data_IF_016954261360
#
_entry.id   IF_016954261360
#
_cell.length_a   1.000
_cell.length_b   1.000
_cell.length_c   1.000
_cell.angle_alpha   90.00
_cell.angle_beta   90.00
_cell.angle_gamma   90.00
#
_symmetry.space_group_name_H-M   'P 1'
#
loop_
_entity.id
_entity.type
_entity.pdbx_description
1 polymer ?
#
# COMPACT_ATOMS: atom_id res chain seq x y z
N UNK A 1 -0.29 20.53 -13.26
CA UNK A 1 -1.03 21.86 -12.31
C UNK A 1 -1.49 21.46 -10.96
N UNK A 2 -1.41 22.07 -10.10
CA UNK A 2 -2.41 21.44 -8.78
C UNK A 2 -3.94 22.30 -8.95
N UNK A 3 -5.02 21.29 -8.72
CA UNK A 3 -6.46 21.94 -8.31
C UNK A 3 -6.95 21.92 -7.30
N UNK A 4 -7.48 22.62 -6.48
CA UNK A 4 -7.58 23.00 -4.86
C UNK A 4 -8.94 23.18 -4.53
N UNK A 5 -9.67 22.43 -4.18
CA UNK A 5 -11.16 23.17 -4.24
C UNK A 5 -11.50 22.96 -2.76
N UNK A 6 -12.20 24.21 -2.50
CA UNK A 6 -12.28 24.57 -0.84
C UNK A 6 -13.81 24.33 -0.71
N UNK A 7 -14.48 23.73 0.40
CA UNK A 7 -16.10 23.55 0.13
C UNK A 7 -15.75 24.24 2.08
N UNK A 8 -16.77 25.11 2.03
CA UNK A 8 -16.88 26.14 3.32
C UNK A 8 -18.30 27.03 3.64
N UNK A 9 -19.00 26.59 4.99
CA UNK A 9 -20.43 27.61 4.62
C UNK A 9 -19.73 29.19 5.13
N UNK A 10 -18.77 29.34 5.29
CA UNK A 10 -17.96 31.03 5.25
C UNK A 10 -18.11 31.47 3.82
N UNK A 11 -18.27 32.83 3.49
CA UNK A 11 -17.77 33.22 2.80
C UNK A 11 -16.69 33.39 2.22
N UNK A 12 -16.47 33.32 0.95
CA UNK A 12 -15.04 33.55 0.28
C UNK A 12 -14.15 34.85 0.90
N UNK A 13 -12.63 34.43 1.03
CA UNK A 13 -11.81 35.48 2.06
C UNK A 13 -11.45 36.75 0.67
N UNK A 14 -12.41 35.66 -0.66
CA UNK A 14 -11.67 37.41 -1.58
C UNK A 14 -10.77 36.68 -2.34
N UNK A 15 -10.80 36.83 -3.60
CA UNK A 15 -9.92 36.62 -4.79
C UNK A 15 -8.14 36.99 -4.19
N UNK A 16 -8.01 38.00 -3.84
CA UNK A 16 -6.51 38.60 -3.62
C UNK A 16 -6.00 37.42 -2.80
N UNK A 17 -6.46 37.18 -1.45
CA UNK A 17 -6.55 36.13 -0.33
C UNK A 17 -5.91 34.47 -1.12
N UNK A 18 -6.90 34.47 -1.52
CA UNK A 18 -6.86 32.87 -2.53
C UNK A 18 -5.77 32.57 -4.14
N UNK A 19 -5.62 33.90 -4.04
CA UNK A 19 -4.09 34.65 -5.32
C UNK A 19 -2.77 34.32 -4.14
N UNK A 20 -3.07 34.62 -3.24
CA UNK A 20 -1.31 34.59 -1.88
C UNK A 20 -1.18 32.92 -1.64
N UNK A 21 -2.48 32.73 -1.89
CA UNK A 21 -2.47 30.85 -0.93
C UNK A 21 -2.16 29.87 -2.39
N UNK A 22 -2.66 30.43 -3.38
CA UNK A 22 -2.19 29.72 -4.77
C UNK A 22 -0.73 29.88 -5.10
N UNK A 23 -0.09 31.13 -4.55
CA UNK A 23 1.59 31.53 -4.90
C UNK A 23 2.28 30.83 -3.93
N UNK A 24 1.88 30.57 -2.60
CA UNK A 24 3.03 29.84 -1.63
C UNK A 24 2.83 28.68 -1.82
N UNK A 25 1.22 27.99 -3.03
CA UNK A 25 1.68 26.82 -3.57
C UNK A 25 2.53 26.59 -4.63
N UNK A 26 2.63 27.51 -5.52
CA UNK A 26 3.49 27.34 -6.81
C UNK A 26 4.95 27.30 -6.28
N UNK A 27 4.89 28.46 -5.33
CA UNK A 27 6.56 28.63 -5.00
C UNK A 27 6.88 27.34 -4.08
N UNK A 28 5.99 26.53 -3.33
CA UNK A 28 6.88 25.17 -2.54
C UNK A 28 6.50 24.07 -3.77
N UNK A 29 6.37 24.35 -4.67
CA UNK A 29 6.19 23.22 -5.57
C UNK A 29 7.04 23.42 -6.92
N UNK A 30 7.93 24.35 -7.04
CA UNK A 30 8.71 24.98 -7.68
C UNK A 30 7.90 25.19 -8.97
N UNK A 31 6.71 25.40 -9.09
CA UNK A 31 6.43 25.25 -10.27
C UNK A 31 5.87 27.39 -10.73
N UNK A 32 5.67 27.51 -12.13
CA UNK A 32 5.18 28.97 -12.14
C UNK A 32 4.10 29.69 -11.79
N UNK A 33 4.42 30.91 -11.49
CA UNK A 33 3.05 31.42 -10.51
C UNK A 33 1.79 31.52 -11.82
N UNK A 34 1.02 30.95 -10.93
CA UNK A 34 -0.29 31.16 -11.64
C UNK A 34 -0.82 29.59 -12.20
N UNK A 35 0.33 28.94 -12.19
CA UNK A 35 -0.20 27.34 -12.37
C UNK A 35 -0.38 26.58 -11.29
N UNK A 36 -1.64 26.98 -10.34
CA UNK A 36 -2.20 26.42 -9.35
C UNK A 36 -3.38 27.42 -9.54
N UNK A 37 -4.88 26.22 -9.39
CA UNK A 37 -6.04 26.61 -9.71
C UNK A 37 -6.49 26.68 -8.33
N UNK A 38 -7.10 27.37 -7.81
CA UNK A 38 -7.50 27.27 -6.31
C UNK A 38 -9.44 28.22 -6.55
N UNK A 39 -10.52 27.61 -5.97
CA UNK A 39 -11.52 27.96 -5.61
C UNK A 39 -12.33 28.10 -4.62
N UNK A 40 -13.28 28.81 -4.17
CA UNK A 40 -13.95 28.11 -2.51
C UNK A 40 -15.10 28.28 -3.31
N UNK A 41 -16.14 27.36 -2.83
CA UNK A 41 -17.20 27.10 -2.65
C UNK A 41 -17.66 26.94 -1.36
N UNK A 42 -18.75 28.34 -1.34
CA UNK A 42 -19.60 28.55 -0.49
C UNK A 42 -20.90 27.38 -0.66
N UNK A 43 -20.97 26.50 0.99
CA UNK A 43 -22.02 25.84 1.03
C UNK A 43 -23.17 26.40 1.43
N UNK A 44 -24.46 26.59 0.85
CA UNK A 44 -25.77 27.42 1.30
C UNK A 44 -26.20 26.47 2.25
N UNK A 45 -26.64 27.20 3.36
CA UNK A 45 -27.12 26.66 4.11
C UNK A 45 -28.44 25.34 4.35
N UNK A 46 -28.76 25.39 3.44
CA UNK A 46 -29.87 24.45 2.58
C UNK A 46 -29.29 22.79 2.10
N UNK A 47 -28.10 23.10 1.48
CA UNK A 47 -27.51 21.98 0.74
C UNK A 47 -26.50 21.09 1.08
N UNK A 48 -26.53 21.08 2.67
CA UNK A 48 -25.91 20.28 3.86
C UNK A 48 -26.73 19.71 4.95
N UNK A 49 -26.51 18.58 5.37
CA UNK A 49 -27.09 18.19 6.72
C UNK A 49 -26.03 17.86 8.08
N UNK A 50 -25.76 19.22 8.33
CA UNK A 50 -25.60 19.30 9.85
C UNK A 50 -26.32 20.99 10.72
N UNK A 51 -26.71 20.71 11.22
CA UNK A 51 -27.88 21.77 11.61
C UNK A 51 -27.05 23.02 12.45
N UNK A 52 -25.99 22.05 13.18
CA UNK A 52 -25.13 22.85 14.17
C UNK A 52 -23.78 23.79 13.43
N UNK A 53 -24.15 23.67 11.92
CA UNK A 53 -23.53 24.88 10.89
C UNK A 53 -24.36 25.65 10.52
N UNK A 54 -24.36 26.80 11.56
CA UNK A 54 -25.09 27.84 11.49
C UNK A 54 -24.14 29.38 11.75
N UNK A 55 -25.16 30.39 11.06
CA UNK A 55 -23.98 31.37 10.67
C UNK A 55 -24.28 32.03 11.93
N UNK A 56 -22.81 32.18 12.54
CA UNK A 56 -22.73 32.84 14.14
C UNK A 56 -22.15 32.15 15.08
N UNK A 57 -21.80 30.63 14.99
CA UNK A 57 -20.91 30.40 16.02
C UNK A 57 -19.68 30.08 14.93
N UNK A 58 -18.41 29.97 15.63
CA UNK A 58 -16.97 29.69 15.01
C UNK A 58 -17.12 28.89 13.80
N UNK A 59 -16.81 29.54 12.61
CA UNK A 59 -16.59 28.90 11.41
C UNK A 59 -16.18 27.97 10.87
N UNK A 60 -16.97 26.85 10.42
CA UNK A 60 -16.25 25.40 10.51
C UNK A 60 -15.49 25.50 10.08
N UNK A 61 -14.26 24.80 9.80
CA UNK A 61 -13.11 24.02 9.24
C UNK A 61 -13.41 23.83 8.05
N UNK A 62 -12.96 24.03 6.74
CA UNK A 62 -12.92 23.69 5.33
C UNK A 62 -12.55 22.25 4.80
N UNK A 63 -13.95 21.85 4.16
CA UNK A 63 -13.16 20.48 3.19
C UNK A 63 -12.70 20.67 2.24
N UNK A 64 -11.29 20.76 1.78
CA UNK A 64 -10.60 20.85 0.84
C UNK A 64 -10.03 19.61 0.04
N UNK A 65 -10.46 19.44 -1.19
CA UNK A 65 -9.78 18.78 -2.18
C UNK A 65 -8.85 19.33 -3.21
N UNK A 66 -7.66 18.28 -3.02
CA UNK A 66 -6.27 18.63 -3.94
C UNK A 66 -6.11 17.37 -4.75
N UNK A 67 -6.36 18.01 -6.15
CA UNK A 67 -5.65 16.91 -7.32
C UNK A 67 -4.47 18.00 -7.64
N UNK A 68 -3.64 16.76 -8.34
CA UNK A 68 -2.05 17.31 -7.58
C UNK A 68 -1.47 16.09 -9.04
N UNK A 69 -0.29 16.61 -10.15
CA UNK A 69 0.14 15.31 -10.23
C UNK A 69 0.70 13.86 -9.73
N UNK A 70 0.68 13.29 -10.26
CA UNK A 70 1.11 11.98 -10.02
C UNK A 70 2.96 11.68 -9.57
N UNK A 71 3.39 12.80 -10.88
CA UNK A 71 4.89 12.70 -10.26
C UNK A 71 5.27 13.49 -9.03
N UNK A 72 4.55 14.29 -8.25
CA UNK A 72 5.06 14.61 -6.75
C UNK A 72 4.99 13.88 -6.14
N UNK A 73 6.06 13.65 -5.57
CA UNK A 73 6.72 13.02 -4.12
C UNK A 73 5.76 12.90 -3.27
N UNK A 74 5.94 11.83 -2.24
CA UNK A 74 5.24 12.15 -1.03
C UNK A 74 4.92 13.49 0.04
N UNK A 75 7.02 13.69 -0.59
CA UNK A 75 7.47 14.79 0.48
C UNK A 75 6.60 16.24 0.30
N UNK A 76 6.85 16.25 -1.24
CA UNK A 76 6.24 17.47 -1.55
C UNK A 76 4.63 17.48 -1.18
N UNK A 77 3.49 15.92 -1.49
CA UNK A 77 2.28 16.10 -1.54
C UNK A 77 2.40 16.49 0.17
N UNK A 78 3.08 15.97 1.29
CA UNK A 78 3.19 16.00 2.85
C UNK A 78 3.03 17.94 2.68
N UNK A 79 4.17 18.13 2.05
CA UNK A 79 4.45 19.77 2.60
C UNK A 79 2.90 20.55 1.79
N UNK A 80 2.31 20.14 0.87
CA UNK A 80 1.42 20.94 0.04
C UNK A 80 0.55 20.37 1.09
N UNK A 81 -0.08 19.79 1.76
CA UNK A 81 -1.09 19.41 2.76
C UNK A 81 -0.95 20.51 4.11
N UNK A 82 0.72 20.26 4.37
CA UNK A 82 0.28 20.92 5.42
C UNK A 82 0.54 22.76 5.50
N UNK A 83 1.36 23.00 4.23
CA UNK A 83 1.10 24.74 3.80
C UNK A 83 -0.63 24.86 4.27
N UNK A 84 -1.32 23.76 2.94
CA UNK A 84 -2.82 24.46 3.16
C UNK A 84 -3.41 24.29 4.19
N UNK A 85 -3.17 23.70 5.05
CA UNK A 85 -3.54 23.33 6.92
C UNK A 85 -3.21 24.68 7.40
N UNK A 86 -2.19 24.84 7.41
CA UNK A 86 -1.55 26.12 8.19
C UNK A 86 -1.80 27.34 7.69
N UNK A 87 -1.72 27.76 6.60
CA UNK A 87 -2.93 28.81 5.74
C UNK A 87 -4.13 29.01 6.24
N UNK A 88 -4.81 27.91 5.57
CA UNK A 88 -6.71 27.82 6.10
C UNK A 88 -6.94 27.95 7.25
N UNK A 89 -6.28 27.16 8.20
CA UNK A 89 -5.85 27.40 9.87
C UNK A 89 -6.40 28.90 10.52
N UNK A 90 -4.97 29.47 9.59
CA UNK A 90 -5.08 31.07 10.26
C UNK A 90 -5.74 31.99 9.27
N UNK A 91 -6.05 32.03 8.42
CA UNK A 91 -7.32 32.75 7.34
C UNK A 91 -8.84 32.60 8.57
N UNK A 92 -8.89 31.46 8.41
CA UNK A 92 -10.44 30.99 9.09
C UNK A 92 -10.11 31.19 10.86
N UNK A 93 -9.03 31.02 11.39
CA UNK A 93 -9.30 31.09 13.22
C UNK A 93 -9.46 29.95 13.44
N UNK A 94 -9.26 29.02 12.48
CA UNK A 94 -9.85 27.74 12.94
C UNK A 94 -8.35 26.68 13.15
N UNK A 95 -8.27 25.98 14.40
CA UNK A 95 -6.92 24.53 14.52
C UNK A 95 -6.53 24.08 13.06
N UNK A 96 -4.90 24.10 12.81
CA UNK A 96 -5.05 23.40 11.52
C UNK A 96 -5.63 21.84 11.16
N UNK A 97 -5.87 21.20 12.50
CA UNK A 97 -5.97 19.83 12.30
C UNK A 97 -7.40 19.84 12.39
N UNK A 98 -8.66 20.82 12.40
CA UNK A 98 -9.63 20.88 11.68
C UNK A 98 -9.95 21.03 10.67
N UNK A 99 -8.54 21.44 9.34
CA UNK A 99 -8.59 21.65 8.12
C UNK A 99 -8.93 19.98 7.61
N UNK A 100 -9.72 19.96 6.88
CA UNK A 100 -9.90 18.55 6.36
C UNK A 100 -9.45 18.54 5.01
N UNK A 101 -8.22 17.93 4.66
CA UNK A 101 -7.79 17.74 3.23
C UNK A 101 -7.52 16.52 2.47
N UNK A 102 -8.40 16.42 1.59
CA UNK A 102 -7.98 14.75 0.44
C UNK A 102 -7.16 15.00 -0.25
N UNK A 103 -6.63 14.26 -0.71
CA UNK A 103 -5.49 14.35 -2.48
C UNK A 103 -5.97 13.32 -3.23
N UNK A 104 -5.74 13.85 -4.18
CA UNK A 104 -6.10 12.92 -5.91
C UNK A 104 -4.92 12.99 -6.34
N UNK A 105 -4.18 11.73 -7.06
CA UNK A 105 -3.26 12.32 -7.98
C UNK A 105 -3.81 11.81 -9.25
N UNK A 106 -3.63 13.10 -10.28
CA UNK A 106 -3.63 12.96 -11.75
C UNK A 106 -2.83 12.23 -12.61
N UNK A 107 -3.05 11.36 -13.30
CA UNK A 107 -2.25 10.57 -14.04
C UNK A 107 -2.63 10.68 -15.52
N UNK A 108 -1.31 10.90 -16.17
CA UNK A 108 -1.94 11.11 -17.84
C UNK A 108 -2.87 9.92 -18.38
N UNK A 109 -3.48 10.45 -18.68
CA UNK A 109 -4.65 9.22 -19.30
C UNK A 109 -5.37 8.71 -19.06
N UNK A 110 -5.70 9.03 -17.41
CA UNK A 110 -7.04 9.00 -16.94
C UNK A 110 -8.27 9.16 -17.22
N UNK A 111 -9.01 9.17 -17.14
CA UNK A 111 -10.52 9.67 -17.89
C UNK A 111 -11.17 8.92 -15.94
N UNK A 112 -11.60 10.26 -15.01
CA UNK A 112 -11.89 10.11 -13.93
C UNK A 112 -13.89 10.32 -13.86
N UNK A 113 -14.45 9.14 -13.87
CA UNK A 113 -15.41 9.18 -13.24
C UNK A 113 -15.45 8.18 -12.16
N UNK A 114 -16.02 8.72 -10.79
CA UNK A 114 -16.24 7.63 -9.88
C UNK A 114 -15.63 6.08 -9.64
N UNK A 115 -14.88 5.41 -9.02
CA UNK A 115 -14.57 4.10 -8.64
C UNK A 115 -14.37 3.49 -9.92
N UNK A 116 -14.18 3.91 -11.05
CA UNK A 116 -13.44 3.23 -12.64
C UNK A 116 -12.87 4.13 -13.42
N UNK A 117 -11.99 3.27 -14.14
CA UNK A 117 -10.57 3.74 -14.86
C UNK A 117 -11.40 3.41 -16.41
N UNK A 118 -11.99 4.57 -17.09
CA UNK A 118 -12.12 4.18 -18.63
C UNK A 118 -10.49 4.69 -19.22
N UNK A 119 -10.34 3.69 -20.33
CA UNK A 119 -9.53 4.11 -21.01
C UNK A 119 -10.17 4.49 -22.20
N UNK A 120 -10.10 5.13 -22.70
CA UNK A 120 -10.49 6.54 -24.31
C UNK A 120 -10.62 5.58 -25.85
N UNK A 121 -9.67 4.41 -25.86
CA UNK A 121 -9.06 3.77 -26.83
C UNK A 121 -9.74 2.03 -27.11
N UNK A 122 -10.75 2.02 -25.98
CA UNK A 122 -12.04 0.71 -26.14
C UNK A 122 -12.80 0.36 -27.20
N UNK A 123 -13.47 1.37 -28.13
CA UNK A 123 -14.10 1.37 -29.21
C UNK A 123 -14.11 1.91 -30.40
N UNK A 124 -13.29 1.07 -31.13
CA UNK A 124 -12.99 1.18 -32.73
C UNK A 124 -12.40 -0.01 -33.72
N UNK A 125 -13.00 -0.39 -34.10
CA UNK A 125 -12.96 -1.45 -35.28
C UNK A 125 -11.58 -2.43 -35.38
N UNK A 126 -11.86 -4.02 -35.35
CA UNK A 126 -11.83 -4.65 -36.09
C UNK A 126 -10.29 -4.72 -37.20
N UNK A 127 -9.95 -5.96 -37.03
CA UNK A 127 -9.12 -6.53 -37.93
C UNK A 127 -7.17 -6.77 -38.15
N UNK A 128 -6.90 -7.67 -38.30
CA UNK A 128 -5.67 -7.78 -38.80
C UNK A 128 -4.19 -7.64 -38.31
N UNK A 129 -3.75 -8.71 -37.31
CA UNK A 129 -2.67 -9.31 -37.37
C UNK A 129 -1.05 -8.51 -37.76
N UNK A 130 -0.55 -9.32 -36.71
CA UNK A 130 1.25 -9.79 -36.58
C UNK A 130 2.17 -8.07 -35.64
N UNK A 131 2.40 -8.89 -34.60
CA UNK A 131 3.73 -8.44 -34.92
C UNK A 131 4.31 -7.36 -33.57
N UNK A 132 5.53 -7.40 -32.60
CA UNK A 132 6.83 -7.03 -32.25
C UNK A 132 6.48 -6.18 -30.70
N UNK A 133 6.64 -6.38 -29.84
CA UNK A 133 7.34 -5.64 -28.74
C UNK A 133 6.18 -4.88 -27.90
N UNK A 134 5.82 -4.60 -26.91
CA UNK A 134 5.36 -3.65 -25.70
C UNK A 134 5.25 -4.68 -24.33
N UNK A 135 5.89 -4.37 -23.65
CA UNK A 135 6.10 -5.00 -22.40
C UNK A 135 4.43 -4.14 -21.72
N UNK A 136 3.71 -5.12 -21.38
CA UNK A 136 2.76 -4.91 -20.73
C UNK A 136 2.66 -4.19 -19.46
N UNK A 137 2.72 -2.99 -19.17
CA UNK A 137 2.70 -2.07 -18.20
C UNK A 137 1.13 -2.35 -17.33
N UNK A 138 1.51 -3.52 -16.17
CA UNK A 138 0.52 -4.19 -15.30
C UNK A 138 0.25 -3.14 -14.03
N UNK A 139 -0.05 -2.41 -14.25
CA UNK A 139 -0.50 -1.07 -13.32
C UNK A 139 -2.10 -1.58 -13.00
N UNK A 140 -2.55 -2.94 -12.92
CA UNK A 140 -4.15 -3.04 -12.21
C UNK A 140 -3.79 -2.34 -11.01
N UNK A 141 -4.95 -1.66 -10.73
CA UNK A 141 -5.17 -0.58 -9.57
C UNK A 141 -5.43 -1.42 -8.59
N UNK A 142 -4.02 -1.29 -7.69
CA UNK A 142 -3.57 -1.90 -6.72
C UNK A 142 -5.03 -1.82 -5.46
N UNK A 143 -6.10 -3.30 -4.93
CA UNK A 143 -6.86 -2.91 -4.60
C UNK A 143 -6.85 -2.56 -3.03
N UNK A 144 -5.43 -2.82 -2.68
CA UNK A 144 -5.61 -2.15 -0.78
C UNK A 144 -4.22 -1.72 -0.66
N UNK A 145 -3.70 -0.98 0.25
CA UNK A 145 -2.38 -0.41 0.95
C UNK A 145 -2.31 -1.07 2.38
N UNK A 146 -1.30 -2.02 2.01
CA UNK A 146 -0.81 -3.20 3.24
C UNK A 146 0.34 -2.66 3.99
N UNK A 147 -0.23 -2.05 5.46
CA UNK A 147 0.97 -2.02 6.62
C UNK A 147 1.57 -3.36 7.11
N UNK A 148 2.46 -3.01 7.23
CA UNK A 148 3.49 -4.36 7.78
C UNK A 148 3.70 -3.70 9.57
N UNK A 149 2.91 -5.34 10.69
CA UNK A 149 2.63 -4.97 11.78
C UNK A 149 3.74 -5.80 12.36
N UNK A 150 4.56 -6.09 11.89
CA UNK A 150 5.75 -6.47 12.48
C UNK A 150 7.33 -6.75 11.61
N UNK A 151 8.05 -7.31 12.13
CA UNK A 151 9.31 -7.23 11.22
C UNK A 151 10.19 -8.39 11.91
N UNK A 152 10.67 -9.26 11.05
CA UNK A 152 11.44 -10.44 11.18
C UNK A 152 13.10 -10.21 11.92
N UNK A 153 13.41 -10.84 12.91
CA UNK A 153 14.60 -10.28 12.97
C UNK A 153 15.50 -11.60 13.34
N UNK A 154 16.34 -11.68 12.19
CA UNK A 154 17.22 -12.90 12.56
C UNK A 154 19.04 -12.71 11.56
N UNK A 155 19.94 -13.96 11.76
CA UNK A 155 20.92 -13.91 11.19
C UNK A 155 21.00 -14.05 9.82
N UNK A 156 20.18 -14.42 9.15
CA UNK A 156 19.94 -14.69 7.59
C UNK A 156 19.82 -13.31 7.01
N UNK A 157 20.67 -12.22 6.39
CA UNK A 157 20.72 -11.44 5.56
C UNK A 157 20.75 -11.25 4.25
N UNK A 158 20.95 -13.10 3.66
CA UNK A 158 21.00 -13.19 2.61
C UNK A 158 20.06 -14.04 1.90
N UNK A 159 19.97 -13.74 0.69
CA UNK A 159 18.41 -14.32 0.35
C UNK A 159 18.99 -15.67 -0.86
N UNK A 160 19.07 -16.81 0.15
CA UNK A 160 19.70 -18.00 0.44
C UNK A 160 18.54 -19.18 0.73
N UNK A 161 18.17 -19.50 -0.80
CA UNK A 161 16.40 -20.21 -0.66
C UNK A 161 16.77 -21.73 0.03
N UNK A 162 17.69 -22.26 0.68
CA UNK A 162 17.54 -23.25 1.32
C UNK A 162 18.07 -23.89 3.27
N UNK A 163 17.87 -24.70 3.73
CA UNK A 163 18.04 -25.42 5.11
C UNK A 163 17.44 -24.05 6.29
N UNK A 164 16.87 -23.90 6.20
CA UNK A 164 15.65 -22.91 6.69
C UNK A 164 14.98 -23.73 7.93
N UNK A 165 14.79 -24.93 8.34
CA UNK A 165 14.34 -25.57 9.60
C UNK A 165 14.68 -25.27 11.02
N UNK A 166 16.41 -25.24 10.71
CA UNK A 166 16.92 -24.63 12.01
C UNK A 166 17.23 -23.38 12.35
N UNK A 167 16.58 -22.35 11.42
CA UNK A 167 16.74 -20.82 11.34
C UNK A 167 16.08 -20.38 12.82
N UNK A 168 16.99 -20.10 13.93
CA UNK A 168 15.88 -19.10 14.62
C UNK A 168 15.76 -17.71 14.43
N UNK A 169 14.41 -17.39 14.48
CA UNK A 169 13.81 -16.22 14.38
C UNK A 169 12.99 -15.57 14.98
N UNK A 170 13.12 -14.05 15.32
CA UNK A 170 11.85 -13.30 16.26
C UNK A 170 11.21 -12.45 15.22
N UNK A 171 9.87 -12.70 15.40
CA UNK A 171 8.76 -11.49 14.79
C UNK A 171 8.66 -11.10 15.49
N UNK A 172 9.17 -9.45 15.52
CA UNK A 172 8.80 -8.38 16.67
C UNK A 172 7.33 -7.40 15.91
N UNK A 173 6.54 -7.18 16.79
CA UNK A 173 5.34 -6.55 16.38
C UNK A 173 5.85 -4.91 16.68
N UNK A 174 4.98 -3.74 16.16
CA UNK A 174 5.16 -2.81 16.01
C UNK A 174 4.67 -2.50 17.23
N UNK A 175 5.24 -1.81 18.54
CA UNK A 175 5.07 -1.43 20.29
C UNK A 175 4.28 -0.29 20.45
N UNK A 176 4.20 0.70 18.82
CA UNK A 176 3.44 1.93 18.93
C UNK A 176 2.25 1.86 18.32
N UNK A 177 1.35 0.27 18.04
CA UNK A 177 0.48 0.03 17.46
C UNK A 177 -0.10 -1.31 18.73
N UNK A 178 0.55 -2.00 18.89
CA UNK A 178 -0.24 -3.19 19.76
C UNK A 178 0.45 -3.49 21.06
N UNK A 179 -0.29 -4.09 21.77
CA UNK A 179 0.03 -4.30 23.07
C UNK A 179 0.02 -6.12 23.15
N UNK A 180 0.69 -6.57 24.52
CA UNK A 180 0.63 -7.98 24.55
C UNK A 180 -0.54 -8.78 24.20
N UNK A 181 -1.65 -7.85 24.24
CA UNK A 181 -3.51 -8.88 24.46
C UNK A 181 -2.91 -9.05 23.29
N UNK A 182 -2.59 -8.77 22.12
CA UNK A 182 -2.54 -9.17 20.79
C UNK A 182 -2.69 -10.30 20.05
N UNK A 183 -1.01 -10.77 21.16
CA UNK A 183 -0.65 -12.01 21.46
C UNK A 183 -0.91 -13.41 22.15
N UNK A 184 -2.45 -12.45 23.37
CA UNK A 184 -2.70 -13.32 24.60
C UNK A 184 -3.51 -14.91 23.82
N UNK A 185 -2.85 -15.75 24.45
CA UNK A 185 -3.06 -17.37 24.03
C UNK A 185 -2.46 -17.86 23.06
N UNK A 186 -1.30 -16.73 22.28
CA UNK A 186 -0.86 -17.56 21.20
C UNK A 186 0.31 -18.90 21.50
N UNK A 187 0.49 -18.88 22.49
CA UNK A 187 1.47 -19.65 23.15
C UNK A 187 0.93 -21.19 23.32
N UNK A 188 -0.64 -21.13 23.64
CA UNK A 188 -1.15 -22.27 23.56
C UNK A 188 -1.82 -23.02 21.97
N UNK A 189 -0.85 -22.59 20.96
CA UNK A 189 -0.51 -23.11 19.33
C UNK A 189 0.88 -23.98 19.25
N UNK A 190 1.36 -24.53 18.47
CA UNK A 190 2.68 -25.09 18.34
C UNK A 190 3.30 -24.30 16.61
N UNK A 191 2.63 -23.81 16.15
CA UNK A 191 2.79 -23.06 14.69
C UNK A 191 1.77 -21.60 14.28
N UNK A 192 2.50 -21.14 13.36
CA UNK A 192 2.15 -20.21 13.21
C UNK A 192 2.11 -20.05 11.41
N UNK A 193 0.88 -19.67 10.74
CA UNK A 193 0.96 -19.32 9.23
C UNK A 193 1.63 -17.69 9.14
N UNK A 194 2.75 -17.29 8.75
CA UNK A 194 3.11 -16.33 8.77
C UNK A 194 2.96 -15.50 7.28
N UNK A 195 2.94 -14.65 6.93
CA UNK A 195 2.10 -13.65 6.36
C UNK A 195 3.37 -12.58 5.65
N UNK A 196 3.95 -12.62 4.69
CA UNK A 196 5.07 -11.33 4.54
C UNK A 196 5.31 -10.96 3.28
N UNK A 197 5.96 -10.03 3.59
CA UNK A 197 6.46 -9.07 1.73
C UNK A 197 7.87 -9.34 1.35
N UNK A 198 8.32 -10.02 0.21
CA UNK A 198 9.18 -10.10 -0.31
C UNK A 198 9.99 -8.61 -1.17
N UNK A 199 10.18 -7.53 0.06
CA UNK A 199 10.39 -6.68 0.39
C UNK A 199 11.72 -6.16 -0.57
N UNK A 200 12.65 -7.19 -0.45
CA UNK A 200 13.88 -7.44 -1.69
C UNK A 200 13.66 -7.91 -3.00
N UNK A 201 12.27 -7.90 -3.47
CA UNK A 201 12.19 -8.50 -4.62
C UNK A 201 12.16 -6.93 -5.45
N UNK A 202 12.65 -6.75 -6.14
CA UNK A 202 12.77 -5.54 -7.16
C UNK A 202 11.25 -5.52 -7.78
N UNK A 203 10.96 -4.92 -8.65
CA UNK A 203 9.59 -4.84 -9.52
C UNK A 203 9.53 -5.23 -10.89
N UNK A 204 10.71 -5.41 -11.40
CA UNK A 204 11.92 -5.41 -12.88
C UNK A 204 12.15 -7.30 -12.23
N UNK A 205 11.79 -7.96 -11.67
CA UNK A 205 12.32 -9.14 -11.19
C UNK A 205 10.68 -10.08 -11.35
N UNK A 206 9.89 -9.38 -11.16
CA UNK A 206 8.51 -9.84 -11.49
C UNK A 206 8.42 -10.80 -12.19
N UNK A 207 7.37 -11.83 -12.25
CA UNK A 207 7.33 -12.51 -12.87
C UNK A 207 6.15 -13.02 -12.55
N UNK A 208 5.12 -13.11 -14.42
CA UNK A 208 4.21 -13.77 -14.41
C UNK A 208 3.68 -14.93 -15.43
N UNK A 209 4.86 -15.38 -16.52
CA UNK A 209 4.87 -16.22 -16.70
C UNK A 209 5.33 -17.70 -16.51
N UNK A 210 5.47 -18.76 -17.19
CA UNK A 210 5.79 -20.22 -16.64
C UNK A 210 7.69 -20.02 -16.36
N UNK A 211 8.24 -20.54 -15.62
CA UNK A 211 10.05 -20.95 -15.52
C UNK A 211 10.57 -22.03 -15.40
N UNK A 212 11.19 -22.16 -15.27
CA UNK A 212 12.08 -23.20 -14.56
C UNK A 212 12.49 -22.91 -13.15
N UNK A 213 11.78 -23.62 -12.21
CA UNK A 213 11.86 -23.51 -10.61
C UNK A 213 12.58 -23.51 -10.16
N UNK A 214 13.61 -22.50 -9.51
CA UNK A 214 15.23 -22.26 -8.84
C UNK A 214 16.00 -22.10 -10.47
N UNK A 215 15.30 -22.29 -11.73
CA UNK A 215 16.33 -21.88 -13.03
C UNK A 215 16.79 -23.30 -13.03
N UNK A 216 16.64 -24.54 -12.34
CA UNK A 216 16.76 -25.80 -12.83
C UNK A 216 16.03 -26.35 -13.70
N UNK A 217 17.23 -26.41 -15.05
CA UNK A 217 16.41 -26.64 -16.36
C UNK A 217 16.13 -28.46 -16.56
N UNK A 218 16.25 -29.07 -15.11
CA UNK A 218 16.05 -30.39 -15.22
C UNK A 218 14.72 -30.66 -14.83
N UNK A 219 14.05 -29.32 -14.25
CA UNK A 219 12.42 -29.66 -13.68
C UNK A 219 11.90 -28.69 -14.62
N UNK A 220 10.15 -29.25 -14.80
CA UNK A 220 9.21 -28.86 -16.32
C UNK A 220 9.13 -26.98 -15.84
N UNK A 221 8.97 -26.82 -16.84
CA UNK A 221 8.43 -25.15 -17.13
C UNK A 221 7.04 -25.34 -16.27
N UNK A 222 7.06 -24.59 -14.85
CA UNK A 222 5.97 -24.15 -13.94
C UNK A 222 5.71 -22.44 -14.58
N UNK A 223 3.93 -22.06 -14.49
CA UNK A 223 3.64 -21.21 -14.16
C UNK A 223 4.18 -20.79 -12.81
N UNK A 224 3.65 -19.37 -12.88
CA UNK A 224 4.25 -18.36 -11.63
C UNK A 224 3.45 -19.10 -10.45
N UNK A 225 1.89 -19.47 -10.53
CA UNK A 225 1.43 -19.54 -9.68
C UNK A 225 1.36 -21.08 -9.43
N UNK A 226 1.72 -21.93 -10.52
CA UNK A 226 1.78 -22.94 -10.02
C UNK A 226 3.59 -23.46 -8.88
N UNK A 227 4.23 -22.16 -8.39
CA UNK A 227 5.17 -23.04 -8.03
C UNK A 227 5.33 -21.67 -7.55
N UNK A 228 6.27 -21.40 -5.53
CA UNK A 228 6.43 -20.80 -4.77
C UNK A 228 7.82 -19.76 -4.58
N UNK A 229 7.89 -19.39 -5.97
CA UNK A 229 8.93 -18.22 -6.28
C UNK A 229 8.55 -16.73 -5.40
N UNK A 230 9.65 -16.46 -5.11
CA UNK A 230 9.69 -14.60 -4.44
C UNK A 230 9.25 -14.19 -5.56
N UNK A 231 9.44 -13.82 -6.80
CA UNK A 231 9.56 -13.13 -7.97
C UNK A 231 8.16 -13.62 -8.53
N UNK A 232 7.18 -12.80 -7.82
CA UNK A 232 5.83 -13.05 -7.90
C UNK A 232 4.87 -11.72 -8.11
N UNK A 233 3.99 -11.42 -8.86
CA UNK A 233 3.26 -10.15 -8.56
C UNK A 233 3.10 -9.26 -7.29
N UNK A 234 2.30 -10.04 -6.35
CA UNK A 234 2.21 -9.11 -5.21
C UNK A 234 3.01 -9.29 -4.45
N UNK A 235 4.13 -10.46 -4.37
CA UNK A 235 5.52 -10.17 -3.90
C UNK A 235 5.01 -10.90 -2.16
N UNK A 236 4.31 -11.72 -2.14
CA UNK A 236 3.28 -12.15 -0.83
C UNK A 236 4.25 -13.56 -0.94
N UNK A 237 4.80 -14.16 0.34
CA UNK A 237 4.95 -15.34 1.12
C UNK A 237 4.74 -15.46 2.13
N UNK A 238 3.81 -16.78 2.26
CA UNK A 238 3.23 -17.11 3.45
C UNK A 238 4.45 -18.44 3.79
N UNK A 239 4.23 -18.55 4.76
CA UNK A 239 5.45 -19.77 5.73
C UNK A 239 4.79 -20.43 6.52
N UNK A 240 4.85 -21.36 7.30
CA UNK A 240 4.22 -22.21 8.72
C UNK A 240 5.99 -22.71 9.38
N UNK A 241 5.78 -22.24 10.14
CA UNK A 241 6.89 -22.29 11.47
C UNK A 241 6.51 -22.34 12.09
N UNK A 242 7.42 -22.99 13.71
CA UNK A 242 7.41 -23.37 14.99
C UNK A 242 7.20 -22.03 15.83
N UNK A 243 6.17 -22.20 16.53
CA UNK A 243 6.33 -20.66 17.77
C UNK A 243 7.13 -21.97 18.99
N UNK A 244 8.32 -20.89 19.30
CA UNK A 244 9.10 -21.26 20.62
C UNK A 244 8.72 -21.03 21.86
N UNK A 245 8.33 -19.36 21.84
CA UNK A 245 7.45 -18.96 22.82
C UNK A 245 7.26 -17.48 22.09
N UNK A 246 6.55 -16.78 23.10
CA UNK A 246 6.19 -15.25 23.27
C UNK A 246 6.73 -14.55 24.23
N UNK A 247 7.23 -13.47 24.25
CA UNK A 247 7.79 -12.78 25.17
C UNK A 247 7.43 -11.39 24.46
N UNK A 248 6.27 -11.09 25.74
CA UNK A 248 6.05 -9.55 25.49
C UNK A 248 5.38 -9.18 23.62
N UNK A 249 6.06 -8.45 23.07
CA UNK A 249 5.66 -8.39 21.55
C UNK A 249 6.66 -9.42 20.66
N UNK A 250 7.23 -9.99 21.29
CA UNK A 250 8.52 -10.77 20.67
C UNK A 250 7.54 -12.05 20.29
N UNK A 251 7.60 -13.17 19.00
CA UNK A 251 7.24 -14.37 18.82
C UNK A 251 8.72 -14.68 18.49
N UNK A 252 9.32 -15.40 18.87
CA UNK A 252 10.12 -16.29 18.78
C UNK A 252 9.66 -17.57 18.20
N UNK A 253 10.68 -18.26 16.87
CA UNK A 253 10.09 -18.95 16.39
C UNK A 253 11.35 -19.92 15.20
N UNK A 254 11.06 -21.12 14.85
CA UNK A 254 11.95 -21.59 14.55
C UNK A 254 11.44 -22.17 12.88
N UNK A 255 11.84 -21.99 12.07
CA UNK A 255 11.69 -22.54 10.46
C UNK A 255 11.17 -21.41 9.77
N UNK A 256 11.38 -20.23 10.20
CA UNK A 256 10.85 -18.98 9.35
C UNK A 256 11.58 -19.26 8.16
N UNK A 257 11.58 -19.17 6.57
CA UNK A 257 11.58 -18.59 5.76
C UNK A 257 11.91 -16.94 5.13
N UNK A 258 11.90 -16.32 5.95
CA UNK A 258 12.19 -15.33 5.67
C UNK A 258 13.39 -14.33 6.50
N UNK A 259 13.89 -13.98 5.58
CA UNK A 259 15.67 -12.78 6.51
C UNK A 259 15.54 -11.76 6.79
N UNK A 260 15.95 -11.28 7.66
CA UNK A 260 16.06 -10.77 8.33
C UNK A 260 15.95 -9.38 8.00
N UNK A 261 15.35 -8.15 8.69
CA UNK A 261 14.14 -7.14 8.56
C UNK A 261 13.06 -7.60 7.42
N UNK A 262 12.73 -8.32 7.14
CA UNK A 262 11.08 -8.98 6.61
C UNK A 262 9.52 -8.59 6.98
N UNK A 263 9.44 -7.30 6.28
CA UNK A 263 7.97 -6.56 7.08
C UNK A 263 7.15 -8.00 6.92
N UNK A 264 6.28 -8.47 8.07
CA UNK A 264 5.30 -9.02 8.40
C UNK A 264 3.78 -8.46 8.48
N UNK A 265 3.38 -8.74 7.36
CA UNK A 265 2.15 -8.74 7.36
C UNK A 265 0.81 -8.59 8.15
N UNK A 266 0.87 -10.41 8.72
CA UNK A 266 -0.02 -11.16 9.64
C UNK A 266 0.20 -12.49 9.61
N UNK A 267 -0.03 -12.94 11.09
CA UNK A 267 -0.05 -13.71 11.69
C UNK A 267 -1.30 -15.08 12.19
N UNK A 268 -1.04 -15.66 11.70
CA UNK A 268 -2.46 -16.86 11.92
C UNK A 268 -1.60 -17.77 13.01
N UNK A 269 -2.13 -18.65 14.07
CA UNK A 269 -1.84 -19.58 14.28
C UNK A 269 -2.05 -20.74 13.36
N UNK A 270 -1.58 -21.66 13.34
CA UNK A 270 -2.27 -23.14 12.01
C UNK A 270 -2.75 -24.14 12.71
N UNK A 271 -3.93 -23.94 11.71
CA UNK A 271 -5.46 -25.15 12.51
C UNK A 271 -4.95 -26.20 11.58
N UNK A 272 -4.98 -27.85 12.27
CA UNK A 272 -4.76 -28.62 12.01
C UNK A 272 -6.06 -28.77 10.41
N UNK A 273 -7.17 -28.50 10.76
CA UNK A 273 -8.39 -28.86 10.28
C UNK A 273 -8.24 -27.21 8.80
N UNK A 274 -7.62 -26.85 8.85
CA UNK A 274 -7.20 -26.13 7.58
C UNK A 274 -6.78 -26.92 6.84
N UNK A 275 -5.69 -27.99 6.64
CA UNK A 275 -5.20 -28.55 6.11
C UNK A 275 -6.17 -29.31 4.98
N UNK A 276 -5.78 -30.12 3.67
CA UNK A 276 -6.84 -30.23 2.48
C UNK A 276 -7.03 -31.41 3.47
N UNK A 277 -8.19 -32.44 3.59
CA UNK A 277 -9.08 -32.91 3.97
C UNK A 277 -8.42 -34.66 3.14
N UNK A 278 -8.49 -33.95 1.96
CA UNK A 278 -7.91 -35.29 1.27
C UNK A 278 -6.45 -35.54 0.57
N UNK A 279 -6.48 -36.63 -0.08
CA UNK A 279 -4.59 -36.82 -0.24
C UNK A 279 -3.87 -35.79 -0.88
N UNK A 280 -3.06 -35.33 -0.45
CA UNK A 280 -2.52 -34.32 -1.36
C UNK A 280 -1.28 -34.76 -2.20
N UNK A 281 -1.36 -33.89 -3.41
CA UNK A 281 -0.46 -34.86 -4.80
C UNK A 281 0.07 -33.52 -4.89
N UNK A 282 1.56 -33.77 -5.18
CA UNK A 282 2.55 -32.90 -6.01
C UNK A 282 3.72 -33.41 -7.03
N UNK A 283 3.60 -32.67 -7.87
CA UNK A 283 5.00 -33.17 -9.07
C UNK A 283 6.15 -33.74 -8.14
N UNK A 284 6.97 -34.67 -8.35
CA UNK A 284 8.17 -35.24 -7.97
C UNK A 284 9.47 -33.83 -7.93
N UNK A 285 9.26 -33.39 -8.92
CA UNK A 285 10.23 -31.93 -8.67
C UNK A 285 10.19 -30.88 -7.20
N UNK A 286 9.01 -31.11 -6.83
CA UNK A 286 8.63 -30.51 -5.83
C UNK A 286 9.42 -31.04 -4.44
N UNK A 287 9.49 -32.72 -4.53
CA UNK A 287 9.94 -33.83 -3.56
C UNK A 287 11.85 -33.21 -3.70
N UNK A 288 11.89 -33.41 -4.42
CA UNK A 288 13.78 -33.13 -4.95
C UNK A 288 13.58 -31.89 -4.44
N UNK A 289 12.85 -30.39 -4.68
CA UNK A 289 13.33 -28.97 -4.15
C UNK A 289 12.89 -29.04 -2.83
N UNK A 290 12.04 -29.72 -2.27
CA UNK A 290 11.86 -29.79 -1.00
C UNK A 290 12.71 -30.45 0.11
N UNK A 291 13.42 -31.24 -0.33
CA UNK A 291 14.72 -32.00 0.09
C UNK A 291 16.06 -31.43 1.03
N UNK A 292 16.20 -29.87 0.73
CA UNK A 292 16.96 -29.55 1.67
C UNK A 292 16.51 -27.77 1.98
N UNK A 293 14.82 -27.80 1.53
CA UNK A 293 14.32 -26.59 1.96
C UNK A 293 14.50 -25.97 4.01
N UNK A 294 14.12 -27.02 4.31
CA UNK A 294 13.78 -26.83 5.84
C UNK A 294 15.69 -28.02 6.40
#
# INVERSE_FOLDING_TARGET
MPVIRLFSPAPSPGAAVLGELADSVTALLGIPRGHCWLWWQRLAPDTFHRPEWHEGEAAPAPVGFVVCKETYSKSQVRQLLRLLQDRLGDLLGVPREEVYLTVQRAVAGELLVRDQVWSLDGDAAGTALAGTDGGTDMTGDAITDLVPIAHVHNERRELIDDNWGEVASVIRLDAERFTTDALLSLDAFSHLEVVFHFHRVPLDKVQEGARHPRNNPDWPLAGIFAQRGKNRPNRIGVSRCRLVKTDGLDLHVMGLDAVDGTPVLDIKPYLRQFGPREEVVQPEWVDELMRTYY
#
